data_IF_308961792166
#
_entry.id   IF_308961792166
#
_cell.length_a   1.000
_cell.length_b   1.000
_cell.length_c   1.000
_cell.angle_alpha   90.00
_cell.angle_beta   90.00
_cell.angle_gamma   90.00
#
_symmetry.space_group_name_H-M   'P 1'
#
loop_
_entity.id
_entity.type
_entity.pdbx_description
1 polymer ?
#
# COMPACT_ATOMS: atom_id res chain seq x y z
N UNK A 1 0.06 11.57 11.14
CA UNK A 1 0.28 10.22 9.79
C UNK A 1 1.71 10.04 9.26
N UNK A 2 2.34 9.53 9.86
CA UNK A 2 3.78 9.74 8.62
C UNK A 2 4.32 8.29 7.78
N UNK A 3 3.64 7.43 8.28
CA UNK A 3 3.88 5.95 7.85
C UNK A 3 1.96 5.41 7.23
N UNK A 4 1.73 4.28 6.54
CA UNK A 4 1.06 3.96 6.46
C UNK A 4 1.59 2.60 5.86
N UNK A 5 0.48 1.24 6.67
CA UNK A 5 1.32 0.30 6.61
C UNK A 5 0.69 -0.70 5.27
N UNK A 6 1.88 -1.16 4.77
CA UNK A 6 1.22 -1.88 3.24
C UNK A 6 1.34 -3.26 3.02
N UNK A 7 2.57 -4.04 4.19
CA UNK A 7 2.02 -5.66 4.27
C UNK A 7 3.25 -6.00 5.26
N UNK A 8 3.75 -6.96 5.19
CA UNK A 8 4.79 -7.61 6.05
C UNK A 8 5.37 -8.59 5.41
N UNK A 9 6.68 -8.31 5.22
CA UNK A 9 7.70 -9.80 4.84
C UNK A 9 8.46 -9.92 6.85
N UNK A 10 9.39 -10.05 6.46
CA UNK A 10 9.91 -10.55 8.20
C UNK A 10 9.83 -9.45 8.80
N UNK A 11 9.99 -8.09 8.57
CA UNK A 11 9.46 -6.98 8.84
C UNK A 11 8.39 -6.35 8.52
N UNK A 12 7.25 -5.19 9.22
CA UNK A 12 6.35 -4.61 8.51
C UNK A 12 6.89 -3.74 7.52
N UNK A 13 6.41 -3.60 6.73
CA UNK A 13 6.63 -2.81 5.44
C UNK A 13 5.51 -1.17 5.47
N UNK A 14 6.01 0.01 5.43
CA UNK A 14 5.21 1.32 5.48
C UNK A 14 5.71 2.43 4.19
N UNK A 15 4.73 2.36 3.79
CA UNK A 15 4.83 3.27 2.55
C UNK A 15 4.89 4.90 3.75
N UNK A 16 6.09 5.74 3.41
CA UNK A 16 5.68 7.11 4.23
C UNK A 16 4.85 8.07 3.14
N UNK A 17 3.95 8.40 4.00
CA UNK A 17 2.56 9.22 3.54
C UNK A 17 2.91 10.61 2.83
N UNK A 18 4.20 10.53 3.05
CA UNK A 18 5.38 12.03 1.51
C UNK A 18 5.43 11.65 0.42
N UNK A 19 5.18 10.29 -0.11
CA UNK A 19 5.85 9.75 -0.97
C UNK A 19 4.17 9.24 -1.84
N UNK A 20 3.05 8.91 -1.16
CA UNK A 20 1.99 8.25 -1.40
C UNK A 20 1.05 9.20 -2.85
N UNK A 21 1.90 10.48 -3.04
CA UNK A 21 1.39 11.45 -3.73
C UNK A 21 2.29 11.48 -5.45
N UNK A 22 3.17 10.18 -5.16
CA UNK A 22 4.12 10.13 -6.70
C UNK A 22 2.99 9.09 -7.15
N UNK A 23 3.43 8.94 -8.42
CA UNK A 23 3.18 7.80 -9.38
C UNK A 23 3.71 6.55 -8.97
N UNK A 24 2.74 5.40 -8.56
CA UNK A 24 2.74 4.05 -8.22
C UNK A 24 2.30 3.05 -9.25
N UNK A 25 3.01 1.74 -8.85
CA UNK A 25 2.46 0.62 -10.08
C UNK A 25 2.25 -0.66 -9.22
N UNK A 26 0.78 -1.11 -9.10
CA UNK A 26 0.46 -1.93 -8.62
C UNK A 26 0.40 -3.25 -9.63
N UNK A 27 1.25 -4.40 -9.87
CA UNK A 27 1.22 -5.19 -11.11
C UNK A 27 0.84 -6.56 -10.30
N UNK A 28 0.70 -7.68 -11.31
CA UNK A 28 0.42 -9.40 -10.95
C UNK A 28 -0.18 -9.27 -11.41
N UNK A 29 -0.25 -10.88 -11.59
CA UNK A 29 -1.28 -11.89 -11.88
C UNK A 29 -3.19 -11.85 -11.78
N UNK A 30 -4.05 -12.21 -12.15
CA UNK A 30 -5.57 -12.19 -11.81
C UNK A 30 -5.27 -13.24 -10.52
N UNK A 31 -6.24 -12.90 -9.63
CA UNK A 31 -6.75 -13.63 -8.25
C UNK A 31 -5.13 -13.29 -7.17
N UNK A 32 -3.94 -12.22 -7.73
CA UNK A 32 -2.95 -12.34 -7.06
C UNK A 32 -2.90 -10.85 -5.89
N UNK A 33 -4.51 -10.70 -5.61
CA UNK A 33 -4.70 -9.78 -4.56
C UNK A 33 -4.60 -7.85 -5.04
N UNK A 34 -4.42 -7.93 -6.20
CA UNK A 34 -3.72 -6.41 -6.38
C UNK A 34 -5.18 -5.16 -6.03
N UNK A 35 -6.51 -5.75 -6.97
CA UNK A 35 -7.02 -5.33 -5.58
C UNK A 35 -7.59 -4.73 -4.46
N UNK A 36 -7.27 -6.03 -3.44
CA UNK A 36 -7.07 -5.82 -1.69
C UNK A 36 -5.95 -4.99 -1.59
N UNK A 37 -4.81 -5.09 -2.54
CA UNK A 37 -3.77 -3.94 -2.25
C UNK A 37 -4.23 -2.33 -2.29
N UNK A 38 -4.70 -2.10 -3.46
CA UNK A 38 -5.52 -0.68 -3.82
C UNK A 38 -6.64 -0.67 -2.38
N UNK A 39 -7.11 -1.18 -1.81
CA UNK A 39 -7.82 -1.30 -0.94
C UNK A 39 -7.40 -0.94 0.84
N UNK A 40 -6.15 -1.54 0.68
CA UNK A 40 -5.71 -1.09 1.86
C UNK A 40 -5.06 -0.10 2.01
N UNK A 41 -4.42 0.39 0.92
CA UNK A 41 -3.92 1.32 0.78
C UNK A 41 -4.62 2.92 0.37
N UNK A 42 -6.17 2.70 0.06
CA UNK A 42 -7.50 4.02 0.23
C UNK A 42 -7.55 3.70 2.06
N UNK A 43 -7.74 2.69 2.52
CA UNK A 43 -8.00 2.94 3.97
C UNK A 43 -6.96 3.42 4.50
N UNK A 44 -5.29 3.33 4.69
CA UNK A 44 -4.54 3.60 4.98
C UNK A 44 -4.70 5.57 4.47
N UNK A 45 -4.58 5.68 4.10
CA UNK A 45 -4.50 6.95 3.04
C UNK A 45 -5.77 7.71 3.84
N UNK A 46 -7.03 7.17 3.92
CA UNK A 46 -8.45 7.69 4.94
C UNK A 46 -8.32 7.99 6.40
N UNK A 47 -7.39 7.48 7.48
CA UNK A 47 -6.93 7.25 8.74
C UNK A 47 -6.07 8.92 8.86
#
# INVERSE_FOLDING_TARGET
MDRILLGRGERPVHLLARYGNRHGLVAGATGTGKTVSLLVMAEGFSR
#
